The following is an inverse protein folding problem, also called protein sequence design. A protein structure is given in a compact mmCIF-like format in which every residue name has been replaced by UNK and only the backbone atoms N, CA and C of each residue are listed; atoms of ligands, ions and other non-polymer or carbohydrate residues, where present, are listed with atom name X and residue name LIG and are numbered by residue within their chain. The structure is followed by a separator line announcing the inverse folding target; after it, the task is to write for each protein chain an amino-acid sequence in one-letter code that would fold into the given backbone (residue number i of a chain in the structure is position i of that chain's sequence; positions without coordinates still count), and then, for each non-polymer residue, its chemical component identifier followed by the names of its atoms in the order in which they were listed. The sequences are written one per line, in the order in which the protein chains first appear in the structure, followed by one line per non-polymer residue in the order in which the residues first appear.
data_IF_879966620566
#
_entry.id   IF_879966620566
#
_cell.length_a   1.000
_cell.length_b   1.000
_cell.length_c   1.000
_cell.angle_alpha   90.00
_cell.angle_beta   90.00
_cell.angle_gamma   90.00
#
_symmetry.space_group_name_H-M   'P 1'
#
loop_
_entity.id
_entity.type
_entity.pdbx_description
1 polymer ?
#
# COMPACT_ATOMS: atom_id res chain seq x y z
N UNK A 1 22.43 -15.36 -3.74
CA UNK A 1 21.72 -14.75 -2.93
C UNK A 1 23.51 -14.39 -2.20
N UNK A 2 24.00 -13.13 -2.16
CA UNK A 2 25.43 -13.16 -1.51
C UNK A 2 25.27 -12.81 0.21
N UNK A 3 26.01 -13.14 0.72
CA UNK A 3 26.78 -13.26 2.14
C UNK A 3 25.91 -12.05 2.99
N UNK A 4 25.89 -10.78 2.13
CA UNK A 4 25.11 -9.84 2.86
C UNK A 4 23.78 -9.64 2.49
N UNK A 5 23.69 -10.65 1.41
CA UNK A 5 21.82 -10.02 1.08
C UNK A 5 21.41 -11.23 2.70
N UNK A 6 21.73 -12.23 3.12
CA UNK A 6 21.66 -13.11 3.86
C UNK A 6 21.60 -12.31 5.17
N UNK A 7 22.35 -11.67 5.51
CA UNK A 7 22.68 -11.29 6.87
C UNK A 7 21.71 -10.34 6.77
N UNK A 8 21.62 -9.03 6.05
CA UNK A 8 20.40 -7.81 5.94
C UNK A 8 19.12 -9.04 5.90
N UNK A 9 19.00 -9.83 5.38
CA UNK A 9 17.41 -10.69 5.52
C UNK A 9 17.12 -11.13 6.93
N UNK A 10 18.44 -11.59 7.30
CA UNK A 10 18.08 -11.96 8.90
C UNK A 10 18.18 -11.27 10.03
N UNK A 11 18.31 -10.09 9.78
CA UNK A 11 18.41 -8.74 10.73
C UNK A 11 16.87 -8.84 11.69
N UNK A 12 16.96 -8.59 12.86
CA UNK A 12 15.83 -8.41 13.37
C UNK A 12 15.42 -6.49 12.68
N UNK A 13 14.12 -6.68 12.69
CA UNK A 13 14.07 -5.07 11.75
C UNK A 13 12.70 -3.79 12.84
N UNK A 14 12.79 -3.04 12.82
CA UNK A 14 11.45 -2.14 13.36
C UNK A 14 11.60 -1.35 12.34
N UNK A 15 10.13 -1.08 11.80
CA UNK A 15 9.71 -0.12 10.98
C UNK A 15 9.03 1.25 10.84
N UNK A 16 9.50 2.42 11.39
CA UNK A 16 8.78 3.50 12.22
C UNK A 16 8.76 3.98 11.31
N UNK A 17 8.89 4.24 9.79
CA UNK A 17 8.44 5.25 8.84
C UNK A 17 7.89 4.30 7.82
N UNK A 18 6.84 3.67 7.48
CA UNK A 18 5.50 3.56 6.54
C UNK A 18 4.54 4.38 6.28
N UNK A 19 4.09 4.01 4.82
CA UNK A 19 3.11 5.04 4.70
C UNK A 19 1.95 3.56 4.06
N UNK A 20 0.97 3.07 5.26
CA UNK A 20 0.39 2.35 4.87
C UNK A 20 -0.21 1.98 3.47
N UNK A 21 -1.07 2.96 2.61
CA UNK A 21 -1.25 3.47 1.35
C UNK A 21 -0.21 3.32 0.18
N UNK A 22 1.14 3.16 1.17
CA UNK A 22 2.53 2.82 0.00
C UNK A 22 2.86 1.97 -0.31
N UNK A 23 2.46 1.12 0.84
CA UNK A 23 2.52 -0.59 0.34
C UNK A 23 2.13 -1.17 -0.59
N UNK A 24 1.03 -0.41 -1.38
CA UNK A 24 0.38 -1.37 -2.30
C UNK A 24 0.53 -1.56 -3.74
N UNK A 25 0.95 -2.58 -3.36
CA UNK A 25 1.20 -3.41 -4.62
C UNK A 25 0.52 -3.13 -6.03
N UNK A 26 0.76 -3.64 -7.62
CA UNK A 26 0.12 -3.34 -8.36
C UNK A 26 -0.75 -4.14 -8.76
N UNK A 27 -0.33 -5.31 -8.24
CA UNK A 27 -1.31 -6.88 -8.43
C UNK A 27 -2.34 -6.02 -7.52
N UNK A 28 -2.21 -5.45 -6.78
CA UNK A 28 -3.13 -5.63 -5.33
C UNK A 28 -4.00 -4.46 -5.85
N UNK A 29 -3.46 -3.19 -6.48
CA UNK A 29 -4.13 -2.18 -6.71
C UNK A 29 -5.19 -2.33 -8.27
N UNK A 30 -4.82 -3.28 -8.74
CA UNK A 30 -5.70 -3.84 -10.15
C UNK A 30 -6.72 -4.41 -9.81
N UNK A 31 -6.40 -5.82 -8.13
CA UNK A 31 -7.46 -6.55 -7.78
C UNK A 31 -8.41 -5.59 -7.47
N UNK A 32 -8.05 -4.92 -6.58
CA UNK A 32 -8.91 -4.00 -6.09
C UNK A 32 -10.02 -3.14 -6.94
N UNK A 33 -9.30 -2.42 -7.81
CA UNK A 33 -10.00 -1.70 -8.59
C UNK A 33 -11.03 -2.83 -10.06
N UNK A 34 -10.96 -3.77 -10.04
CA UNK A 34 -11.70 -5.07 -10.35
C UNK A 34 -13.03 -5.35 -9.36
N UNK A 35 -12.66 -4.84 -8.51
CA UNK A 35 -13.53 -5.61 -7.16
C UNK A 35 -14.33 -4.48 -6.90
N UNK A 36 -14.06 -3.50 -7.15
CA UNK A 36 -14.57 -2.04 -6.70
C UNK A 36 -15.22 -1.12 -7.89
N UNK A 37 -14.84 -1.63 -9.05
CA UNK A 37 -15.51 -0.85 -10.55
C UNK A 37 -14.73 0.02 -10.67
N UNK A 38 -13.14 0.66 -10.16
CA UNK A 38 -12.23 1.62 -10.07
C UNK A 38 -11.85 1.48 -11.77
N UNK A 39 -11.60 2.83 -12.53
CA UNK A 39 -11.10 2.33 -14.02
C UNK A 39 -10.02 2.85 -13.35
N UNK A 40 -8.99 2.99 -13.91
CA UNK A 40 -7.65 3.06 -13.68
C UNK A 40 -6.84 3.31 -14.90
N UNK A 41 -6.25 4.54 -15.42
CA UNK A 41 -5.49 4.67 -16.54
C UNK A 41 -4.37 3.41 -17.15
N UNK A 42 -3.86 2.13 -16.20
CA UNK A 42 -3.05 1.02 -16.12
C UNK A 42 -4.26 -0.06 -16.55
N UNK A 43 -3.60 -0.50 -17.97
CA UNK A 43 -4.29 -1.83 -18.18
C UNK A 43 -3.49 -3.20 -17.65
N UNK A 44 -2.28 -3.11 -16.67
CA UNK A 44 -2.00 -4.07 -16.33
C UNK A 44 -1.00 -3.65 -15.66
N UNK A 45 -0.18 -4.34 -14.25
CA UNK A 45 0.09 -4.47 -13.47
C UNK A 45 2.13 -3.68 -13.75
N UNK A 46 2.51 -4.50 -14.90
CA UNK A 46 3.55 -3.75 -15.99
C UNK A 46 3.21 -2.40 -16.28
N UNK A 47 2.17 -2.16 -16.73
CA UNK A 47 2.22 -0.91 -17.37
C UNK A 47 1.97 0.32 -15.85
N UNK A 48 1.52 -0.31 -14.76
CA UNK A 48 1.67 0.88 -13.59
C UNK A 48 3.06 0.43 -12.89
N UNK A 49 3.64 -0.39 -12.97
CA UNK A 49 5.59 -0.30 -12.32
C UNK A 49 5.67 0.25 -13.69
N UNK A 50 5.86 0.40 -14.61
CA UNK A 50 6.39 1.01 -15.92
C UNK A 50 6.27 2.61 -15.56
N UNK A 51 5.07 2.83 -14.94
CA UNK A 51 4.88 4.27 -14.31
C UNK A 51 5.59 5.17 -12.80
N UNK A 52 5.96 3.94 -12.15
CA UNK A 52 6.95 4.35 -11.20
C UNK A 52 7.97 5.15 -11.57
N UNK A 53 8.38 5.98 -12.18
CA UNK A 53 9.29 7.16 -12.46
C UNK A 53 9.14 8.12 -12.00
N UNK A 54 9.54 9.15 -11.00
CA UNK A 54 9.31 10.51 -10.62
C UNK A 54 10.29 11.20 -10.32
N UNK A 55 9.86 12.56 -10.77
CA UNK A 55 11.13 13.28 -11.01
C UNK A 55 11.08 14.25 -9.56
N UNK A 56 10.17 14.02 -8.90
CA UNK A 56 9.79 15.29 -7.60
C UNK A 56 8.86 14.44 -6.87
N UNK A 57 8.65 14.65 -5.80
CA UNK A 57 7.07 14.09 -4.43
C UNK A 57 6.18 14.03 -5.21
N UNK A 58 5.90 15.60 -5.75
CA UNK A 58 4.62 15.64 -6.48
C UNK A 58 3.83 14.61 -7.67
N UNK A 59 4.82 14.51 -8.54
CA UNK A 59 4.60 13.73 -9.48
C UNK A 59 4.45 11.83 -9.48
N UNK A 60 5.54 11.86 -7.72
CA UNK A 60 5.02 10.94 -7.04
C UNK A 60 3.20 10.65 -6.30
N UNK A 61 2.72 11.88 -5.33
CA UNK A 61 1.91 12.01 -4.60
C UNK A 61 0.73 11.49 -6.06
N UNK A 62 0.87 12.02 -7.15
CA UNK A 62 -0.35 12.20 -7.93
C UNK A 62 -0.54 10.84 -8.61
N UNK A 63 0.47 10.26 -8.62
CA UNK A 63 0.66 8.57 -8.46
C UNK A 63 -0.38 7.56 -8.00
N UNK A 64 0.36 8.27 -7.02
CA UNK A 64 0.41 7.89 -5.03
C UNK A 64 -1.92 7.86 -4.98
N UNK A 65 -2.27 8.69 -4.96
CA UNK A 65 -3.52 9.30 -4.93
C UNK A 65 -4.33 9.06 -6.46
N UNK A 66 -3.63 8.43 -7.31
CA UNK A 66 -4.74 7.79 -8.17
C UNK A 66 -4.44 6.18 -7.87
N UNK A 67 -3.69 5.84 -7.43
CA UNK A 67 -3.72 4.12 -6.73
C UNK A 67 -4.97 4.00 -5.74
N UNK A 68 -4.59 5.07 -4.62
CA UNK A 68 -5.31 5.03 -3.30
C UNK A 68 -7.10 5.44 -4.24
N UNK A 69 -7.05 5.24 -4.92
CA UNK A 69 -8.92 5.65 -5.46
C UNK A 69 -9.55 4.30 -5.15
N UNK A 70 -8.77 3.14 -5.24
CA UNK A 70 -9.25 1.51 -5.15
C UNK A 70 -9.81 0.95 -3.88
N UNK A 71 -9.41 1.65 -2.61
CA UNK A 71 -9.56 1.53 -1.66
C UNK A 71 -11.22 2.52 -0.91
N UNK A 72 -11.86 1.31 -0.89
CA UNK A 72 -13.47 1.90 -1.00
C UNK A 72 -14.06 1.26 0.59
N UNK A 73 -13.88 -0.11 1.08
CA UNK A 73 -14.22 -0.94 1.73
C UNK A 73 -13.47 -1.23 2.51
N UNK A 74 -14.35 -2.22 3.74
CA UNK A 74 -13.50 -2.27 5.10
C UNK A 74 -12.03 -3.16 5.03
N UNK A 75 -13.03 -4.52 3.47
CA UNK A 75 -12.13 -5.45 3.08
C UNK A 75 -10.92 -5.26 2.44
N UNK A 76 -11.09 -3.78 1.78
CA UNK A 76 -9.70 -3.33 1.18
C UNK A 76 -8.46 -2.96 1.81
N UNK A 77 -9.18 -2.28 3.20
CA UNK A 77 -7.70 -1.43 3.82
C UNK A 77 -7.45 -2.50 4.65
N UNK A 78 -8.72 -3.89 4.74
CA UNK A 78 -7.61 -4.90 5.51
C UNK A 78 -6.55 -5.91 4.42
N UNK A 79 -7.16 -6.09 3.53
CA UNK A 79 -6.51 -6.59 2.17
C UNK A 79 -5.08 -6.04 2.10
N UNK A 80 -4.68 -4.59 2.04
CA UNK A 80 -3.54 -3.69 2.23
C UNK A 80 -2.87 -3.75 3.01
N UNK A 81 -3.97 -4.21 4.38
CA UNK A 81 -2.49 -4.11 5.70
C UNK A 81 -2.09 -5.79 5.95
N UNK A 82 -2.94 -6.50 5.02
CA UNK A 82 -2.47 -7.88 5.70
C UNK A 82 -1.29 -8.23 4.53
N UNK A 83 -1.47 -7.63 3.09
CA UNK A 83 -0.08 -7.75 2.40
C UNK A 83 0.96 -7.09 2.75
N UNK A 84 1.41 -5.53 3.54
CA UNK A 84 1.93 -5.40 4.48
C UNK A 84 2.71 -6.31 5.63
N UNK A 85 1.45 -6.62 6.03
CA UNK A 85 2.19 -7.11 7.33
C UNK A 85 3.10 -8.68 7.02
N UNK A 86 2.11 -9.44 5.54
CA UNK A 86 2.85 -10.84 5.08
C UNK A 86 4.44 -10.32 4.80
N UNK A 87 4.39 -9.48 4.21
CA UNK A 87 5.92 -8.98 3.22
C UNK A 87 6.85 -8.20 4.51
N UNK A 88 6.51 -7.02 5.64
CA UNK A 88 7.56 -7.07 6.77
C UNK A 88 7.69 -8.28 7.16
N UNK A 89 7.02 -9.61 8.00
CA UNK A 89 7.23 -10.78 8.35
C UNK A 89 8.14 -11.42 8.06
N UNK A 90 8.28 -11.26 6.27
CA UNK A 90 8.80 -11.86 5.12
C UNK A 90 10.61 -11.58 5.15
N UNK A 91 10.99 -9.72 5.32
CA UNK A 91 11.47 -9.09 5.61
C UNK A 91 12.28 -9.45 6.82
N UNK A 92 11.80 -9.76 7.91
CA UNK A 92 12.24 -10.09 9.52
C UNK A 92 11.77 -8.09 10.29
N UNK A 93 10.63 -7.99 10.45
CA UNK A 93 10.46 -6.74 10.69
C UNK A 93 9.46 -7.23 11.95
N UNK A 94 9.85 -7.01 13.07
CA UNK A 94 9.06 -7.41 14.29
C UNK A 94 8.09 -6.30 14.66
N UNK A 95 8.56 -5.36 14.34
CA UNK A 95 7.70 -3.91 14.91
C UNK A 95 7.34 -3.27 13.99
N UNK A 96 6.47 -2.32 13.69
CA UNK A 96 6.05 -1.55 12.86
C UNK A 96 4.93 -0.58 12.93
N UNK A 97 5.52 0.44 12.93
CA UNK A 97 4.62 1.86 13.28
C UNK A 97 4.32 2.48 12.35
N UNK A 98 3.28 2.76 11.82
CA UNK A 98 2.21 2.60 10.11
C UNK A 98 1.43 4.06 10.44
N UNK A 99 1.61 5.18 9.02
CA UNK A 99 1.12 6.17 9.00
C UNK A 99 -0.61 5.64 7.72
N UNK A 100 -1.16 6.68 7.80
CA UNK A 100 -2.52 6.76 7.96
C UNK A 100 -2.88 7.63 7.16
N UNK A 101 -3.27 8.19 6.05
CA UNK A 101 -3.74 9.36 5.55
C UNK A 101 -4.91 9.46 5.60
N UNK A 102 -6.07 9.36 6.71
CA UNK A 102 -7.46 9.54 7.03
C UNK A 102 -8.20 10.05 6.10
N UNK A 103 -7.66 11.33 5.86
CA UNK A 103 -8.04 12.46 4.75
C UNK A 103 -8.51 12.20 3.42
N UNK A 104 -7.18 11.00 3.06
CA UNK A 104 -7.35 10.54 1.75
C UNK A 104 -8.93 10.28 1.41
N UNK A 105 -9.06 9.22 2.23
CA UNK A 105 -10.39 8.54 1.86
C UNK A 105 -11.80 9.57 2.58
N UNK A 106 -11.71 10.47 3.89
CA UNK A 106 -12.82 10.96 4.54
C UNK A 106 -13.35 11.84 3.35
N UNK A 107 -12.53 12.79 2.66
CA UNK A 107 -12.49 13.54 1.71
C UNK A 107 -13.84 13.17 0.16
N UNK A 108 -13.45 11.87 0.32
CA UNK A 108 -14.37 10.77 -0.37
C UNK A 108 -15.61 10.11 -0.11
N UNK A 109 -15.88 10.64 0.93
CA UNK A 109 -17.07 9.84 1.22
C UNK A 109 -16.94 8.84 2.13
N UNK A 110 -15.91 8.41 2.01
CA UNK A 110 -15.39 6.71 3.29
C UNK A 110 -15.22 7.15 4.78
N UNK A 111 -16.37 6.42 5.56
CA UNK A 111 -16.30 6.46 7.11
C UNK A 111 -14.82 6.50 7.52
N UNK A 112 -14.17 7.44 8.57
CA UNK A 112 -13.25 6.67 9.21
C UNK A 112 -13.28 5.77 10.28
N UNK A 113 -14.47 5.08 10.32
CA UNK A 113 -14.77 4.14 10.83
C UNK A 113 -14.67 2.38 10.06
N UNK A 114 -14.93 2.89 8.53
CA UNK A 114 -14.47 1.84 7.30
C UNK A 114 -13.17 1.43 7.51
N UNK A 115 -12.29 2.55 7.53
CA UNK A 115 -10.79 2.60 7.15
C UNK A 115 -10.46 1.86 8.32
N UNK A 116 -10.44 2.29 9.81
CA UNK A 116 -9.58 1.80 10.58
C UNK A 116 -10.27 0.72 11.33
N UNK A 117 -11.52 -0.02 10.75
CA UNK A 117 -11.74 -1.26 11.35
C UNK A 117 -11.23 -2.49 9.97
N UNK A 118 -11.22 -2.02 9.10
CA UNK A 118 -10.12 -2.77 8.11
C UNK A 118 -8.69 -2.76 8.66
N UNK A 119 -8.10 -1.75 8.77
CA UNK A 119 -6.77 -1.70 9.44
C UNK A 119 -6.51 -2.42 10.90
N UNK A 120 -7.05 -2.30 11.44
CA UNK A 120 -7.34 -3.04 12.79
C UNK A 120 -8.02 -4.94 13.07
N UNK A 121 -8.16 -5.04 12.18
CA UNK A 121 -8.72 -6.30 12.27
C UNK A 121 -7.86 -7.79 12.13
#
# INVERSE_FOLDING_TARGET
MHELDAFIDGLPKAELHMHLEGSLEPELILDLSRRNGVTLPWASADALRAAYHFSDLQSFLDLYWTGCQVLMHEQDFYDMTMAYLRRARADNVLHAELFLGLQNFTLRGIDAATVMLGVKR
#
